data_IF_754174684134
#
_entry.id   IF_754174684134
#
_cell.length_a   1.000
_cell.length_b   1.000
_cell.length_c   1.000
_cell.angle_alpha   90.00
_cell.angle_beta   90.00
_cell.angle_gamma   90.00
#
_symmetry.space_group_name_H-M   'P 1'
#
loop_
_entity.id
_entity.type
_entity.pdbx_description
1 polymer ?
#
# COMPACT_ATOMS: atom_id res chain seq x y z
N UNK A 1 22.70 -3.65 12.32
CA UNK A 1 21.47 -4.51 10.89
C UNK A 1 20.32 -4.42 11.99
N UNK A 2 19.48 -3.90 11.43
CA UNK A 2 18.36 -4.44 11.29
C UNK A 2 17.15 -5.53 10.77
N UNK A 3 16.23 -5.86 11.16
CA UNK A 3 15.81 -6.66 10.68
C UNK A 3 14.14 -6.18 10.44
N UNK A 4 13.50 -6.29 9.39
CA UNK A 4 12.30 -5.86 8.89
C UNK A 4 11.32 -6.91 8.66
N UNK A 5 10.24 -6.54 9.40
CA UNK A 5 8.72 -7.38 9.08
C UNK A 5 8.50 -6.89 7.78
N UNK A 6 8.03 -8.03 6.53
CA UNK A 6 7.29 -7.37 5.44
C UNK A 6 6.40 -8.50 5.43
N UNK A 7 5.16 -7.87 5.15
CA UNK A 7 4.15 -8.31 4.51
C UNK A 7 3.85 -9.36 3.13
N UNK A 8 3.98 -10.14 2.89
CA UNK A 8 3.78 -10.70 1.33
C UNK A 8 2.90 -10.63 0.71
N UNK A 9 2.92 -9.38 -0.79
CA UNK A 9 1.75 -9.40 -1.37
C UNK A 9 1.18 -10.46 -1.69
N UNK A 10 1.57 -11.62 -2.03
CA UNK A 10 0.57 -12.59 -2.70
C UNK A 10 0.25 -13.63 -1.95
N UNK A 11 0.85 -13.78 -0.98
CA UNK A 11 0.16 -15.11 0.61
C UNK A 11 0.05 -14.17 1.42
N UNK A 12 -0.11 -12.86 1.55
CA UNK A 12 0.39 -12.07 3.47
C UNK A 12 1.17 -12.50 4.58
N UNK A 13 1.58 -13.44 4.06
CA UNK A 13 2.55 -14.15 5.56
C UNK A 13 3.75 -13.33 5.59
N UNK A 14 3.70 -12.31 7.06
CA UNK A 14 4.81 -12.02 7.46
C UNK A 14 6.53 -12.53 7.41
N UNK A 15 7.56 -11.71 6.51
CA UNK A 15 8.68 -12.07 6.57
C UNK A 15 9.89 -11.59 7.36
N UNK A 16 10.37 -11.91 7.52
CA UNK A 16 11.89 -11.07 8.40
C UNK A 16 12.38 -11.51 7.65
N UNK A 17 13.21 -9.97 7.08
CA UNK A 17 14.20 -9.67 6.28
C UNK A 17 15.54 -9.23 6.84
N UNK A 18 16.60 -9.16 6.57
CA UNK A 18 17.81 -8.36 6.89
C UNK A 18 17.69 -7.00 5.96
N UNK A 19 17.67 -5.87 6.82
CA UNK A 19 17.10 -4.43 5.99
C UNK A 19 18.18 -4.00 4.83
N UNK A 20 19.49 -4.81 4.81
CA UNK A 20 20.17 -4.61 3.72
C UNK A 20 19.78 -5.67 2.64
N UNK A 21 18.96 -6.14 2.94
CA UNK A 21 18.51 -7.04 1.32
C UNK A 21 17.24 -6.29 0.91
N UNK A 22 16.57 -6.14 1.41
CA UNK A 22 15.30 -5.32 1.16
C UNK A 22 15.11 -4.80 -0.60
N UNK A 23 16.70 -4.22 -1.36
CA UNK A 23 16.60 -4.00 -2.43
C UNK A 23 17.22 -5.11 -3.26
N UNK A 24 17.61 -6.27 -2.81
CA UNK A 24 17.62 -7.94 -3.58
C UNK A 24 16.49 -8.36 -3.83
N UNK A 25 15.61 -8.10 -4.18
CA UNK A 25 14.04 -8.65 -4.65
C UNK A 25 14.06 -9.63 -3.68
N UNK A 26 13.84 -9.65 -2.66
CA UNK A 26 13.85 -10.69 -1.57
C UNK A 26 12.25 -11.43 -2.23
N UNK A 27 12.38 -12.68 -1.83
CA UNK A 27 10.90 -13.37 -2.27
C UNK A 27 10.57 -14.09 -0.60
N UNK A 28 8.77 -14.67 -0.73
CA UNK A 28 8.42 -14.64 0.52
C UNK A 28 9.17 -16.26 1.12
N UNK A 29 9.22 -16.39 2.46
CA UNK A 29 9.71 -17.70 2.57
C UNK A 29 8.26 -19.36 3.10
N UNK A 30 7.05 -18.31 2.54
CA UNK A 30 6.30 -19.51 2.51
C UNK A 30 5.60 -19.35 1.05
N UNK A 31 5.47 -18.73 0.03
CA UNK A 31 5.02 -19.16 -0.86
C UNK A 31 5.91 -18.46 -2.22
N UNK A 32 7.49 -18.52 -1.99
CA UNK A 32 8.24 -18.30 -2.82
C UNK A 32 8.18 -17.42 -3.90
N UNK A 33 7.61 -16.38 -3.79
CA UNK A 33 6.54 -15.34 -4.83
C UNK A 33 7.85 -14.16 -4.26
N UNK A 34 7.67 -13.04 -4.93
CA UNK A 34 8.57 -11.95 -4.72
C UNK A 34 8.06 -11.30 -3.65
N UNK A 35 8.48 -10.68 -2.65
CA UNK A 35 7.43 -9.88 -1.83
C UNK A 35 6.88 -8.45 -2.50
N UNK A 36 7.94 -8.13 -3.70
CA UNK A 36 7.44 -6.79 -3.80
C UNK A 36 7.21 -7.11 -5.40
N UNK A 37 6.21 -6.73 -5.96
CA UNK A 37 5.79 -7.32 -7.86
C UNK A 37 6.14 -5.84 -8.72
N UNK A 38 5.85 -4.95 -7.71
CA UNK A 38 6.08 -3.29 -8.71
C UNK A 38 4.36 -3.11 -8.53
N UNK A 39 3.42 -3.87 -8.64
CA UNK A 39 1.68 -3.47 -8.14
C UNK A 39 1.54 -3.30 -7.30
N UNK A 40 0.94 -2.34 -6.97
CA UNK A 40 -0.34 -2.15 -5.66
C UNK A 40 -1.15 -3.47 -5.38
N UNK A 41 -0.98 -3.72 -3.80
CA UNK A 41 -1.50 -5.20 -3.44
C UNK A 41 -3.24 -4.83 -3.07
N UNK A 42 -3.84 -5.58 -3.93
CA UNK A 42 -5.39 -5.48 -3.13
C UNK A 42 -5.96 -6.22 -2.02
N UNK A 43 -6.12 -5.05 -1.15
CA UNK A 43 -6.68 -5.43 0.02
C UNK A 43 -7.85 -6.41 -0.02
N UNK A 44 -7.95 -7.13 1.46
CA UNK A 44 -9.70 -7.31 1.86
C UNK A 44 -9.72 -7.37 2.96
N UNK A 45 -11.07 -7.29 3.47
CA UNK A 45 -11.14 -7.28 5.11
C UNK A 45 -9.89 -8.54 5.79
N UNK A 46 -9.73 -9.43 5.31
CA UNK A 46 -9.02 -10.39 5.92
C UNK A 46 -7.90 -10.19 5.77
N UNK A 47 -7.12 -9.26 5.25
CA UNK A 47 -5.06 -8.94 4.59
C UNK A 47 -5.20 -7.28 5.08
N UNK A 48 -6.09 -7.02 5.17
CA UNK A 48 -5.76 -5.16 5.60
C UNK A 48 -5.23 -4.90 6.97
N UNK A 49 -5.41 -5.41 7.81
CA UNK A 49 -5.07 -5.04 9.00
C UNK A 49 -3.49 -5.45 9.29
N UNK A 50 -3.20 -6.71 8.58
CA UNK A 50 -1.80 -7.56 8.36
C UNK A 50 -0.61 -6.56 7.67
N UNK A 51 -1.48 -6.00 6.64
CA UNK A 51 -0.45 -5.56 5.80
C UNK A 51 -0.34 -3.91 6.43
N UNK A 52 -1.48 -2.80 7.32
CA UNK A 52 -0.54 -1.83 7.97
C UNK A 52 -0.36 -1.84 9.19
N UNK A 53 -0.21 -2.59 9.79
CA UNK A 53 0.00 -2.83 11.25
C UNK A 53 1.73 -3.87 10.97
N UNK A 54 2.08 -5.25 10.07
CA UNK A 54 3.01 -5.65 10.13
C UNK A 54 3.90 -5.57 9.38
N UNK A 55 3.66 -4.50 8.38
CA UNK A 55 4.73 -3.66 7.84
C UNK A 55 5.75 -3.09 8.70
N UNK A 56 7.11 -2.94 8.63
CA UNK A 56 7.91 -2.04 9.05
C UNK A 56 8.10 -1.32 7.94
N UNK A 57 8.06 -1.09 7.07
CA UNK A 57 7.72 -0.36 6.31
C UNK A 57 6.69 0.57 5.90
N UNK A 58 6.40 2.33 5.61
CA UNK A 58 5.15 2.54 5.22
C UNK A 58 3.88 2.17 4.14
N UNK A 59 2.48 1.88 4.62
CA UNK A 59 1.59 1.37 3.73
C UNK A 59 1.22 2.56 3.43
N UNK A 60 1.07 2.69 1.69
CA UNK A 60 -0.24 3.65 1.49
C UNK A 60 -1.03 2.75 0.89
N UNK A 61 -2.30 3.53 1.22
CA UNK A 61 -3.71 2.87 0.74
C UNK A 61 -4.46 3.76 0.18
N UNK A 62 -4.94 3.01 -1.07
CA UNK A 62 -5.51 3.45 -2.17
C UNK A 62 -7.12 3.28 -1.77
N UNK A 63 -8.19 4.30 -1.22
CA UNK A 63 -9.26 4.14 -1.03
C UNK A 63 -10.17 4.18 -2.53
N UNK A 64 -10.75 3.30 -3.08
CA UNK A 64 -11.24 3.44 -4.44
C UNK A 64 -12.77 2.70 -4.87
N UNK A 65 -13.25 2.39 -6.02
CA UNK A 65 -14.55 1.76 -6.26
C UNK A 65 -14.17 1.76 -7.83
N UNK A 66 -15.20 0.66 -8.18
CA UNK A 66 -14.83 0.64 -9.52
C UNK A 66 -15.53 1.27 -10.79
N UNK A 67 -16.83 2.07 -9.82
CA UNK A 67 -17.34 2.99 -10.36
C UNK A 67 -17.18 4.07 -10.46
N UNK A 68 -15.56 4.73 -10.00
CA UNK A 68 -15.57 5.86 -9.70
C UNK A 68 -14.42 6.68 -11.06
N UNK A 69 -14.71 7.49 -11.59
CA UNK A 69 -14.03 7.79 -12.80
C UNK A 69 -12.90 8.54 -11.92
N UNK A 70 -12.58 8.70 -11.07
CA UNK A 70 -11.42 9.99 -11.15
C UNK A 70 -10.29 8.63 -10.60
N UNK A 71 -10.94 8.04 -9.72
CA UNK A 71 -10.17 6.34 -9.34
C UNK A 71 -9.56 5.66 -10.46
N UNK A 72 -10.21 5.41 -11.58
CA UNK A 72 -9.53 4.79 -12.81
C UNK A 72 -8.85 5.41 -13.31
N UNK A 73 -8.96 7.04 -13.80
CA UNK A 73 -8.28 7.62 -14.06
C UNK A 73 -6.60 7.81 -13.66
N UNK A 74 -6.62 7.45 -11.90
CA UNK A 74 -5.30 7.76 -11.31
C UNK A 74 -4.81 6.40 -11.19
N UNK A 75 -5.42 5.26 -11.27
CA UNK A 75 -4.78 3.93 -11.34
C UNK A 75 -3.50 4.07 -12.12
N UNK A 76 -3.83 4.49 -13.63
CA UNK A 76 -1.61 4.02 -13.66
C UNK A 76 -0.95 4.87 -13.44
N UNK A 77 -1.50 5.92 -12.36
CA UNK A 77 -0.78 7.24 -11.98
C UNK A 77 0.02 6.21 -10.78
N UNK A 78 -0.88 5.50 -10.09
CA UNK A 78 -0.74 5.31 -8.72
C UNK A 78 0.16 3.75 -8.87
N UNK A 79 0.24 3.25 -10.47
CA UNK A 79 1.01 1.83 -10.26
C UNK A 79 2.06 1.90 -10.76
N UNK A 80 2.31 3.43 -11.54
CA UNK A 80 3.33 3.59 -11.83
C UNK A 80 4.52 4.17 -10.65
N UNK A 81 3.47 4.72 -9.46
CA UNK A 81 4.23 5.26 -7.77
C UNK A 81 4.92 4.23 -7.37
N UNK A 82 4.09 2.82 -7.56
CA UNK A 82 4.77 1.11 -6.80
C UNK A 82 5.76 1.03 -7.64
N UNK A 83 5.90 0.96 -8.79
CA UNK A 83 7.41 0.88 -9.65
C UNK A 83 8.39 1.71 -8.87
N UNK A 84 8.30 2.71 -8.70
CA UNK A 84 9.36 3.72 -7.96
C UNK A 84 9.46 4.18 -6.78
N UNK A 85 8.59 3.73 -6.17
CA UNK A 85 8.63 3.92 -4.46
C UNK A 85 9.08 2.34 -3.91
N UNK A 86 8.39 1.29 -4.35
CA UNK A 86 8.60 0.02 -4.11
C UNK A 86 10.13 -0.55 -3.96
N UNK A 87 11.03 -0.99 -2.58
CA UNK A 87 10.55 -1.46 -1.71
C UNK A 87 10.56 -0.85 -0.50
N UNK A 88 10.85 0.79 -0.62
CA UNK A 88 10.92 1.48 0.21
C UNK A 88 9.55 1.75 1.13
N UNK A 89 8.69 1.43 0.29
CA UNK A 89 7.46 1.71 0.84
C UNK A 89 6.16 0.96 -0.05
N UNK A 90 5.56 0.16 0.60
CA UNK A 90 4.11 -0.77 0.04
C UNK A 90 3.16 0.34 -0.41
N UNK A 91 2.90 0.12 -1.71
CA UNK A 91 1.47 0.75 -2.08
C UNK A 91 0.59 -0.61 -2.48
N UNK A 92 -0.75 -0.19 -1.66
CA UNK A 92 -1.98 -1.14 -1.76
C UNK A 92 -3.14 -0.60 -2.32
N UNK A 93 -4.20 -1.01 -2.66
CA UNK A 93 -5.53 -0.67 -2.79
C UNK A 93 -6.61 -0.91 -1.90
N UNK A 94 -7.96 -0.41 -1.64
CA UNK A 94 -8.88 -0.89 -0.95
C UNK A 94 -10.27 -0.56 -1.74
N UNK A 95 -10.75 -1.40 -2.24
CA UNK A 95 -12.16 -1.32 -2.80
C UNK A 95 -13.48 -1.28 -1.85
N UNK A 96 -13.28 0.05 -1.87
CA UNK A 96 -14.75 0.88 -0.67
C UNK A 96 -16.02 0.20 -1.11
N UNK A 97 -16.86 -0.36 -1.98
CA UNK A 97 -17.95 -0.84 -2.12
C UNK A 97 -17.38 -2.58 -1.44
N UNK A 98 -16.17 -3.15 -1.96
CA UNK A 98 -16.56 -4.48 -1.72
C UNK A 98 -15.76 -4.69 0.47
N UNK A 99 -15.43 -3.30 0.76
CA UNK A 99 -15.25 -3.27 2.40
C UNK A 99 -15.60 -2.16 2.51
N UNK A 100 -17.23 -2.08 2.92
CA UNK A 100 -17.46 -0.71 3.20
C UNK A 100 -17.50 -0.66 5.02
N UNK A 101 -17.37 -1.55 5.52
CA UNK A 101 -17.21 -1.25 7.20
C UNK A 101 -15.39 -0.96 7.31
N UNK A 102 -14.55 -0.93 6.39
CA UNK A 102 -12.94 -0.32 6.49
C UNK A 102 -12.97 0.83 6.07
N UNK A 103 -14.08 1.35 5.08
CA UNK A 103 -14.26 2.61 4.39
C UNK A 103 -14.49 3.31 5.61
N UNK A 104 -15.54 3.20 6.10
CA UNK A 104 -16.53 3.51 7.00
C UNK A 104 -15.92 3.84 8.49
N UNK A 105 -14.57 2.82 9.27
CA UNK A 105 -13.85 2.82 10.14
C UNK A 105 -12.61 4.19 10.08
N UNK A 106 -12.30 4.18 8.80
CA UNK A 106 -11.54 5.05 8.46
C UNK A 106 -11.93 6.48 8.02
N UNK A 107 -13.35 7.01 7.97
CA UNK A 107 -14.26 7.94 7.35
C UNK A 107 -13.73 8.65 5.83
N UNK A 108 -14.04 7.92 5.63
CA UNK A 108 -13.62 7.84 3.70
C UNK A 108 -14.69 8.26 2.99
N UNK A 109 -14.98 9.30 3.06
CA UNK A 109 -15.93 10.64 2.41
C UNK A 109 -15.98 10.82 0.81
N UNK A 110 -14.95 10.36 0.36
CA UNK A 110 -14.47 10.78 -0.87
C UNK A 110 -13.45 9.94 -1.39
N UNK A 111 -13.89 9.34 -3.18
CA UNK A 111 -12.88 8.47 -3.64
C UNK A 111 -12.24 9.09 -4.85
N UNK A 112 -10.98 9.11 -5.17
CA UNK A 112 -10.09 8.25 -4.10
C UNK A 112 -9.59 8.54 -3.11
N UNK A 113 -8.72 8.52 -2.21
CA UNK A 113 -8.10 9.05 -0.51
C UNK A 113 -7.47 7.96 -0.22
N UNK A 114 -5.99 8.49 -0.51
CA UNK A 114 -5.17 7.87 0.05
C UNK A 114 -4.32 8.39 1.16
N UNK A 115 -4.11 7.47 2.10
CA UNK A 115 -3.82 7.11 3.26
C UNK A 115 -2.45 6.53 3.47
N UNK A 116 -1.65 7.17 4.57
CA UNK A 116 -0.28 6.43 4.92
C UNK A 116 -0.31 6.11 5.86
N UNK A 117 -0.25 4.54 6.12
CA UNK A 117 0.05 4.27 7.35
C UNK A 117 1.23 3.84 7.56
N UNK A 118 2.02 3.73 9.28
CA UNK A 118 3.00 2.88 9.89
C UNK A 118 2.83 2.28 10.91
N UNK A 119 2.72 1.11 11.38
CA UNK A 119 2.92 0.26 12.54
C UNK A 119 1.46 0.49 12.91
N UNK A 120 0.46 0.61 12.06
CA UNK A 120 -0.99 0.71 11.90
C UNK A 120 -1.71 2.22 12.29
N UNK A 121 -0.75 3.33 12.43
CA UNK A 121 -1.13 4.42 12.29
C UNK A 121 -1.33 5.30 11.49
N UNK A 122 -2.56 6.00 11.44
CA UNK A 122 -2.41 6.77 9.96
C UNK A 122 -1.80 7.94 10.24
N UNK A 123 -0.43 8.20 9.46
CA UNK A 123 0.52 9.39 9.27
C UNK A 123 -0.34 10.75 8.93
N UNK A 124 -0.83 10.38 7.29
CA UNK A 124 -1.16 11.47 6.58
C UNK A 124 -2.49 10.30 5.85
N UNK A 125 -3.62 11.48 5.06
CA UNK A 125 -4.20 11.60 4.09
C UNK A 125 -4.27 12.68 3.21
N UNK A 126 -4.78 12.05 1.56
CA UNK A 126 -4.91 13.09 0.62
C UNK A 126 -6.40 12.89 -0.41
N UNK A 127 -7.24 13.47 -0.42
CA UNK A 127 -8.46 13.13 -1.26
C UNK A 127 -8.49 13.40 -2.61
N UNK A 128 -8.66 13.06 -3.66
CA UNK A 128 -8.48 13.47 -4.95
C UNK A 128 -7.67 13.15 -6.05
N UNK A 129 -8.01 13.13 -7.23
CA UNK A 129 -6.44 12.18 -8.03
C UNK A 129 -5.54 13.33 -8.20
N UNK A 130 -4.22 12.42 -8.16
CA UNK A 130 -3.45 12.92 -8.47
C UNK A 130 -2.45 12.24 -9.61
N UNK A 131 -1.43 13.10 -10.16
CA UNK A 131 -0.30 12.48 -11.28
C UNK A 131 0.50 12.10 -10.46
N UNK A 132 1.23 10.69 -11.09
CA UNK A 132 2.30 9.95 -10.45
C UNK A 132 3.25 10.79 -10.04
N UNK A 133 3.68 11.75 -10.42
CA UNK A 133 5.01 12.84 -10.19
C UNK A 133 4.51 13.55 -8.72
N UNK A 134 3.11 13.79 -8.82
CA UNK A 134 2.20 14.55 -6.95
C UNK A 134 2.24 12.95 -5.94
N UNK A 135 1.80 12.02 -6.86
CA UNK A 135 1.84 10.93 -5.36
C UNK A 135 2.97 10.56 -4.98
N UNK A 136 3.91 10.42 -5.54
CA UNK A 136 5.54 10.07 -5.03
C UNK A 136 5.72 11.15 -4.07
N UNK A 137 5.43 12.85 -4.99
CA UNK A 137 6.38 13.99 -3.73
C UNK A 137 5.62 13.83 -2.31
N UNK A 138 4.25 13.52 -2.42
CA UNK A 138 3.55 13.47 -1.52
C UNK A 138 4.05 12.68 -0.72
N UNK A 139 3.81 11.18 -1.04
CA UNK A 139 4.44 9.82 -0.21
C UNK A 139 5.75 10.85 0.41
N UNK A 140 6.76 10.78 -0.83
CA UNK A 140 7.80 11.24 0.32
C UNK A 140 8.10 12.51 0.68
N UNK A 141 7.16 13.12 0.96
CA UNK A 141 7.24 14.36 1.79
C UNK A 141 6.55 13.94 3.25
N UNK A 142 6.08 12.72 3.68
CA UNK A 142 5.39 12.45 4.77
C UNK A 142 6.51 10.78 5.33
N UNK A 143 7.28 10.00 4.80
CA UNK A 143 8.25 8.94 5.24
C UNK A 143 9.06 9.37 5.20
#
# INVERSE_FOLDING_TARGET
MSTLHIVCSHCHAVNRIPSERLAQHPRCGKCKEALFSGHPVELTGSSFQQHISRNDIPVVVDFWAAWCGPCKMMAPAYAQAAVKLEPQVRLAKLNTEQEQGIAAQFNIRSIPTLIIFKGGVELARQAGAMSAADIIGWINSHV
#
